data_IF_574790396258
#
_entry.id   IF_574790396258
#
_cell.length_a   1.000
_cell.length_b   1.000
_cell.length_c   1.000
_cell.angle_alpha   90.00
_cell.angle_beta   90.00
_cell.angle_gamma   90.00
#
_symmetry.space_group_name_H-M   'P 1'
#
loop_
_entity.id
_entity.type
_entity.pdbx_description
1 polymer ?
#
# COMPACT_ATOMS: atom_id res chain seq x y z
N UNK A 1 0.62 13.27 -27.86
CA UNK A 1 1.32 12.42 -26.97
C UNK A 1 0.38 11.19 -26.22
N UNK A 2 0.36 10.00 -25.76
CA UNK A 2 -0.40 9.05 -25.37
C UNK A 2 0.39 8.85 -23.95
N UNK A 3 -0.32 9.33 -22.72
CA UNK A 3 -0.17 8.78 -21.46
C UNK A 3 -0.85 8.07 -21.22
N UNK A 4 0.24 7.02 -20.17
CA UNK A 4 -0.11 5.75 -19.32
C UNK A 4 0.02 5.98 -17.98
N UNK A 5 -0.43 5.80 -16.63
CA UNK A 5 -0.63 5.62 -15.45
C UNK A 5 -0.81 4.14 -15.48
N UNK A 6 0.28 3.82 -14.22
CA UNK A 6 0.17 2.44 -13.57
C UNK A 6 -0.04 2.60 -12.62
N UNK A 7 -0.75 2.12 -11.86
CA UNK A 7 -1.43 2.08 -10.40
C UNK A 7 -1.85 0.56 -9.57
N UNK A 8 -1.70 0.42 -8.97
CA UNK A 8 -2.13 -0.23 -7.99
C UNK A 8 -1.60 -0.74 -6.90
N UNK A 9 -2.10 -1.94 -6.16
CA UNK A 9 -1.52 -2.43 -4.44
C UNK A 9 -0.08 -3.05 -5.07
N UNK A 10 0.18 -3.47 -3.51
CA UNK A 10 1.28 -4.29 -3.73
C UNK A 10 1.32 -5.56 -4.29
N UNK A 11 2.18 -5.91 -5.06
CA UNK A 11 2.00 -7.44 -5.78
C UNK A 11 0.95 -7.88 -6.64
N UNK A 12 0.28 -6.83 -6.83
CA UNK A 12 -0.50 -7.01 -8.32
C UNK A 12 0.11 -6.73 -9.62
N UNK A 13 1.21 -6.33 -9.54
CA UNK A 13 2.15 -6.40 -11.05
C UNK A 13 2.12 -5.44 -11.70
N UNK A 14 2.28 -3.68 -11.01
CA UNK A 14 2.63 -3.00 -11.68
C UNK A 14 3.94 -2.29 -12.09
N UNK A 15 4.98 -3.22 -11.60
CA UNK A 15 6.61 -2.92 -11.80
C UNK A 15 6.78 -3.79 -12.88
N UNK A 16 5.87 -5.08 -13.13
CA UNK A 16 5.75 -5.97 -14.27
C UNK A 16 5.32 -5.30 -15.63
N UNK A 17 4.11 -4.28 -15.54
CA UNK A 17 4.05 -3.75 -16.69
C UNK A 17 4.86 -2.59 -16.44
N UNK A 18 5.03 -1.80 -15.66
CA UNK A 18 6.01 -0.39 -15.68
C UNK A 18 7.70 -0.85 -16.20
N UNK A 19 8.04 -2.05 -16.02
CA UNK A 19 9.18 -2.53 -16.73
C UNK A 19 9.02 -3.06 -18.39
N UNK A 20 7.94 -3.63 -18.61
CA UNK A 20 7.07 -3.71 -20.08
C UNK A 20 7.17 -2.35 -20.92
N UNK A 21 6.77 -1.37 -20.34
CA UNK A 21 6.97 -0.29 -20.74
C UNK A 21 8.20 0.46 -21.37
N UNK A 22 8.70 0.57 -20.07
CA UNK A 22 9.56 1.20 -20.11
C UNK A 22 10.97 0.37 -21.55
N UNK A 23 10.98 -1.01 -21.33
CA UNK A 23 11.48 -1.31 -22.34
C UNK A 23 10.79 -1.27 -23.67
N UNK A 24 9.79 -1.01 -24.21
CA UNK A 24 8.69 -0.41 -25.13
C UNK A 24 8.87 1.17 -25.46
N UNK A 25 10.52 1.57 -24.56
CA UNK A 25 10.65 3.34 -25.30
C UNK A 25 9.83 3.68 -24.57
N UNK A 26 8.81 4.43 -23.63
CA UNK A 26 7.93 4.68 -22.61
C UNK A 26 9.04 5.49 -21.85
N UNK A 27 9.21 6.38 -21.38
CA UNK A 27 9.35 7.99 -20.76
C UNK A 27 8.56 7.31 -19.38
N UNK A 28 9.90 6.98 -18.16
CA UNK A 28 9.47 6.89 -17.21
C UNK A 28 10.44 7.69 -16.20
N UNK A 29 11.08 8.09 -16.57
CA UNK A 29 11.72 9.41 -15.64
C UNK A 29 13.26 9.36 -16.32
N UNK A 30 14.19 10.34 -15.79
CA UNK A 30 15.33 10.73 -16.47
C UNK A 30 16.19 9.77 -15.43
N UNK A 31 15.72 9.62 -14.23
CA UNK A 31 16.82 8.60 -13.12
C UNK A 31 15.56 7.76 -12.51
N UNK A 32 15.73 6.78 -12.99
CA UNK A 32 14.98 5.48 -12.23
C UNK A 32 15.94 4.82 -10.77
N UNK A 33 15.48 4.34 -9.77
CA UNK A 33 16.17 3.91 -8.95
C UNK A 33 16.95 2.53 -9.64
N UNK A 34 18.17 2.63 -8.64
CA UNK A 34 19.37 1.27 -8.69
C UNK A 34 18.92 0.17 -8.35
N UNK A 35 19.35 -1.02 -8.59
CA UNK A 35 18.80 -2.22 -8.24
C UNK A 35 19.07 -2.21 -6.61
N UNK A 36 18.33 -3.14 -6.20
CA UNK A 36 18.59 -3.15 -4.49
C UNK A 36 19.09 -4.91 -4.40
N UNK A 37 19.16 -5.42 -3.04
CA UNK A 37 19.29 -6.77 -2.92
C UNK A 37 17.39 -7.39 -3.40
N UNK A 38 16.64 -6.63 -2.30
CA UNK A 38 15.74 -6.66 -2.79
C UNK A 38 14.39 -6.65 -4.01
N UNK A 39 15.55 -6.06 -4.90
CA UNK A 39 14.69 -5.91 -6.76
C UNK A 39 16.31 -5.41 -7.18
N UNK A 40 16.59 -6.37 -7.81
CA UNK A 40 17.34 -7.10 -8.18
C UNK A 40 17.72 -6.08 -9.40
N UNK A 41 16.50 -6.13 -10.52
CA UNK A 41 15.87 -5.23 -11.67
C UNK A 41 15.88 -3.98 -11.58
N UNK A 42 15.55 -3.17 -9.99
CA UNK A 42 15.97 -1.85 -10.32
C UNK A 42 14.10 -1.39 -10.66
N UNK A 43 14.17 -0.42 -10.22
CA UNK A 43 12.50 -0.09 -9.74
C UNK A 43 12.27 1.17 -11.03
N UNK A 44 11.12 0.24 -12.14
CA UNK A 44 10.77 1.33 -13.45
C UNK A 44 9.57 2.22 -13.26
N UNK A 45 8.91 2.93 -12.29
CA UNK A 45 8.29 3.03 -11.62
C UNK A 45 8.93 4.67 -11.43
N UNK A 46 8.18 5.57 -12.09
CA UNK A 46 8.64 7.00 -10.95
C UNK A 46 7.90 7.24 -9.54
N UNK A 47 8.47 7.86 -8.75
CA UNK A 47 8.79 7.64 -6.91
C UNK A 47 7.31 8.38 -6.81
N UNK A 48 7.37 9.77 -7.63
CA UNK A 48 5.95 10.50 -7.06
C UNK A 48 5.08 10.02 -7.19
N UNK A 49 4.77 9.17 -8.87
CA UNK A 49 3.79 8.75 -9.06
C UNK A 49 3.21 7.68 -7.92
N UNK A 50 4.07 6.71 -7.40
CA UNK A 50 4.17 5.76 -6.66
C UNK A 50 3.85 6.33 -5.39
N UNK A 51 4.34 7.36 -4.63
CA UNK A 51 3.98 8.07 -3.48
C UNK A 51 2.36 8.01 -3.94
N UNK A 52 1.93 8.84 -4.97
CA UNK A 52 0.16 9.51 -5.02
C UNK A 52 -0.21 8.20 -4.88
N UNK A 53 0.19 6.92 -5.18
CA UNK A 53 -0.37 5.28 -5.67
C UNK A 53 -0.67 4.94 -4.25
N UNK A 54 0.46 4.84 -3.19
CA UNK A 54 0.36 4.46 -1.90
C UNK A 54 -0.56 5.10 -1.10
N UNK A 55 -0.47 6.54 -1.35
CA UNK A 55 -1.91 8.08 -0.50
C UNK A 55 -2.97 7.73 -0.97
N UNK A 56 -3.67 7.44 -2.26
CA UNK A 56 -4.44 6.66 -2.75
C UNK A 56 -5.05 5.20 -2.11
N UNK A 57 -4.04 3.93 -1.53
CA UNK A 57 -4.56 2.84 -1.82
C UNK A 57 -4.50 3.25 0.17
N UNK A 58 -3.87 3.83 1.30
CA UNK A 58 -4.14 4.06 2.25
C UNK A 58 -5.32 4.09 2.66
N UNK A 59 -6.03 5.33 1.66
CA UNK A 59 -7.28 5.79 1.98
C UNK A 59 -8.08 4.84 2.06
N UNK A 60 -8.50 3.72 1.35
CA UNK A 60 -9.32 2.61 0.75
C UNK A 60 -8.82 1.47 1.81
N UNK A 61 -7.36 1.25 2.54
CA UNK A 61 -6.53 0.40 3.45
C UNK A 61 -7.28 0.68 4.56
N UNK A 62 -7.23 1.58 5.02
CA UNK A 62 -8.39 1.95 6.31
C UNK A 62 -9.36 0.82 6.61
N UNK A 63 -8.61 -0.09 7.19
CA UNK A 63 -10.17 -0.86 7.86
C UNK A 63 -10.43 0.65 8.80
N UNK A 64 -11.64 0.34 9.24
CA UNK A 64 -12.31 1.18 10.39
C UNK A 64 -12.21 0.43 11.17
N UNK A 65 -11.10 1.29 11.76
CA UNK A 65 -10.71 0.90 13.59
C UNK A 65 -11.20 1.42 14.48
N UNK A 66 -12.56 1.85 14.14
CA UNK A 66 -13.23 2.35 15.09
C UNK A 66 -13.92 1.20 15.39
N UNK A 67 -14.40 0.50 15.21
CA UNK A 67 -15.39 -0.81 15.01
C UNK A 67 -14.59 -1.85 15.99
N UNK A 68 -13.38 -1.93 15.65
CA UNK A 68 -11.84 -2.73 16.30
C UNK A 68 -11.68 -2.59 17.22
N UNK A 69 -11.92 -1.01 17.83
CA UNK A 69 -11.50 -0.05 19.16
C UNK A 69 -13.08 -0.22 19.91
N UNK A 70 -14.43 -0.36 19.49
CA UNK A 70 -14.82 -0.73 20.11
C UNK A 70 -15.44 -1.88 20.61
N UNK A 71 -15.18 -2.92 19.69
CA UNK A 71 -15.30 -4.53 20.57
C UNK A 71 -14.10 -4.66 21.54
N UNK A 72 -13.07 -4.11 21.06
CA UNK A 72 -11.99 -4.18 22.19
C UNK A 72 -12.55 -3.54 23.80
N UNK A 73 -12.95 -2.34 23.72
CA UNK A 73 -13.55 -1.52 24.31
C UNK A 73 -15.15 -2.47 25.44
N UNK A 74 -15.52 -2.96 24.93
CA UNK A 74 -16.73 -3.28 25.31
C UNK A 74 -16.33 -4.96 25.54
N UNK A 75 -15.06 -5.78 25.23
CA UNK A 75 -14.98 -6.88 25.49
C UNK A 75 -14.07 -6.53 27.41
N UNK A 76 -13.24 -5.62 26.96
CA UNK A 76 -12.71 -4.70 28.34
C UNK A 76 -14.16 -4.62 29.60
N UNK A 77 -14.95 -4.30 29.10
CA UNK A 77 -16.39 -4.12 30.31
C UNK A 77 -16.49 -5.29 30.45
N UNK A 78 -16.92 -6.09 30.17
CA UNK A 78 -17.59 -7.28 30.10
C UNK A 78 -17.01 -7.94 30.72
N UNK A 79 -15.24 -7.89 31.12
CA UNK A 79 -14.38 -8.72 31.63
C UNK A 79 -14.61 -8.20 33.00
N UNK A 80 -14.49 -6.89 33.22
CA UNK A 80 -14.48 -6.31 34.37
C UNK A 80 -15.91 -6.17 35.08
N UNK A 81 -17.02 -6.31 34.54
CA UNK A 81 -17.77 -6.91 35.19
C UNK A 81 -17.50 -8.29 35.66
N UNK A 82 -17.60 -8.97 34.64
CA UNK A 82 -17.14 -10.21 35.77
C UNK A 82 -16.71 -10.70 36.79
N UNK A 83 -15.59 -10.01 37.55
CA UNK A 83 -14.47 -9.64 37.94
C UNK A 83 -15.28 -9.51 39.48
N UNK A 84 -16.01 -8.34 39.19
CA UNK A 84 -16.71 -7.73 40.43
C UNK A 84 -18.04 -8.37 40.72
N UNK A 85 -18.22 -10.06 40.15
CA UNK A 85 -19.20 -10.54 40.65
C UNK A 85 -19.43 -11.61 41.21
N UNK A 86 -17.71 -12.05 41.51
CA UNK A 86 -16.87 -12.97 41.70
C UNK A 86 -16.03 -12.73 43.65
N UNK A 87 -16.61 -11.66 43.67
CA UNK A 87 -16.42 -11.28 45.09
C UNK A 87 -18.06 -10.80 46.03
#
# INVERSE_FOLDING_TARGET
>A
MKNCLILGSGRSGTSMIAGILHKAGYFMRDNLYSPRHSNPKGFFENWEINEINEKILEKYNKKDSSLLHLLKKILKRLKKVKYLKQV
#
